data_IF_027215789518
#
_entry.id   IF_027215789518
#
_cell.length_a   1.000
_cell.length_b   1.000
_cell.length_c   1.000
_cell.angle_alpha   90.00
_cell.angle_beta   90.00
_cell.angle_gamma   90.00
#
_symmetry.space_group_name_H-M   'P 1'
#
loop_
_entity.id
_entity.type
_entity.pdbx_description
1 polymer ?
#
# COMPACT_ATOMS: atom_id res chain seq x y z
N UNK A 1 15.69 -1.19 2.41
CA UNK A 1 14.80 -1.95 1.30
C UNK A 1 13.98 -0.72 1.80
N UNK A 2 12.58 -0.74 0.34
CA UNK A 2 11.40 0.00 -0.07
C UNK A 2 10.49 -0.31 0.94
N UNK A 3 10.69 0.48 2.38
CA UNK A 3 9.69 0.19 3.26
C UNK A 3 8.49 0.70 3.31
N UNK A 4 8.07 1.72 2.21
CA UNK A 4 6.48 1.94 1.69
C UNK A 4 5.48 0.55 0.84
N UNK A 5 6.58 -0.01 -0.03
CA UNK A 5 5.75 -1.33 -0.65
C UNK A 5 5.83 -2.91 0.74
N UNK A 6 6.08 -2.46 1.52
CA UNK A 6 6.21 -3.43 2.44
C UNK A 6 4.89 -3.84 3.43
N UNK A 7 4.09 -4.31 3.19
CA UNK A 7 2.76 -5.15 3.51
C UNK A 7 2.84 -5.04 5.03
N UNK A 8 1.81 -4.82 5.73
CA UNK A 8 1.78 -4.26 6.84
C UNK A 8 2.05 -5.37 8.09
N UNK A 9 1.23 -6.71 7.44
CA UNK A 9 1.10 -8.17 8.09
C UNK A 9 3.25 -8.14 8.03
N UNK A 10 3.75 -8.24 6.94
CA UNK A 10 5.46 -8.77 6.75
C UNK A 10 5.79 -8.41 7.99
N UNK A 11 6.22 -6.25 8.15
CA UNK A 11 6.86 -5.97 9.14
C UNK A 11 5.91 -6.27 10.28
N UNK A 12 4.90 -6.83 10.42
CA UNK A 12 4.92 -7.43 11.92
C UNK A 12 5.83 -8.79 12.18
N UNK A 13 5.97 -9.36 11.11
CA UNK A 13 6.69 -10.71 11.18
C UNK A 13 5.72 -11.88 11.22
N UNK A 14 4.39 -11.48 10.83
CA UNK A 14 3.28 -12.64 10.37
C UNK A 14 3.12 -13.09 9.38
N UNK A 15 2.26 -13.76 9.02
CA UNK A 15 2.17 -15.27 8.26
C UNK A 15 2.15 -14.55 6.37
N UNK A 16 3.72 -14.46 5.78
CA UNK A 16 3.69 -14.21 4.44
C UNK A 16 2.40 -14.68 3.55
N UNK A 17 1.75 -13.65 3.02
CA UNK A 17 1.01 -14.72 1.96
C UNK A 17 0.80 -14.24 0.88
N UNK A 18 0.29 -14.00 -0.53
CA UNK A 18 0.44 -13.21 -1.72
C UNK A 18 -0.63 -12.24 -1.87
N UNK A 19 -1.44 -11.87 -0.82
CA UNK A 19 -1.51 -10.48 -0.29
C UNK A 19 -0.99 -9.08 0.08
N UNK A 20 0.07 -9.80 0.49
CA UNK A 20 1.26 -9.15 0.63
C UNK A 20 2.28 -8.36 -0.58
N UNK A 21 2.11 -8.90 -2.10
CA UNK A 21 2.24 -8.65 -3.24
C UNK A 21 1.27 -7.62 -3.71
N UNK A 22 0.14 -8.06 -3.39
CA UNK A 22 -0.96 -7.12 -3.73
C UNK A 22 -1.60 -5.84 -3.09
N UNK A 23 -0.79 -5.75 -2.01
CA UNK A 23 -0.58 -4.69 -1.21
C UNK A 23 0.70 -3.60 -1.53
N UNK A 24 1.87 -4.89 -1.84
CA UNK A 24 2.81 -4.00 -3.19
C UNK A 24 2.46 -3.39 -4.01
N UNK A 25 1.70 -4.12 -4.94
CA UNK A 25 0.88 -3.84 -6.06
C UNK A 25 0.39 -2.06 -5.86
N UNK A 26 -0.89 -2.46 -4.77
CA UNK A 26 -1.25 -1.00 -4.64
C UNK A 26 -0.59 0.30 -4.59
N UNK A 27 0.57 0.14 -3.66
CA UNK A 27 1.49 0.91 -3.99
C UNK A 27 2.21 1.32 -4.90
N UNK A 28 2.80 0.63 -5.77
CA UNK A 28 3.30 0.79 -6.91
C UNK A 28 2.30 1.52 -8.08
N UNK A 29 0.94 1.43 -8.13
CA UNK A 29 -0.57 2.10 -8.37
C UNK A 29 -0.65 3.49 -7.91
N UNK A 30 0.01 3.52 -6.88
CA UNK A 30 0.29 4.97 -6.27
C UNK A 30 1.38 5.62 -7.30
N UNK A 31 2.69 5.25 -6.76
CA UNK A 31 3.53 5.70 -7.52
C UNK A 31 3.58 5.98 -9.15
N UNK A 32 2.84 5.12 -9.69
CA UNK A 32 2.67 5.18 -11.29
C UNK A 32 1.58 6.42 -11.60
N UNK A 33 0.86 6.21 -10.86
CA UNK A 33 -0.47 7.22 -11.10
C UNK A 33 -0.02 9.11 -10.36
N UNK A 34 0.69 8.81 -9.67
CA UNK A 34 1.00 10.19 -9.06
C UNK A 34 2.72 10.64 -9.39
N UNK A 35 3.39 9.73 -10.21
CA UNK A 35 4.78 9.88 -10.22
C UNK A 35 6.21 9.93 -9.21
N UNK A 36 5.37 9.82 -8.09
CA UNK A 36 6.17 10.09 -6.85
C UNK A 36 5.87 8.62 -6.01
N UNK A 37 6.69 8.41 -5.37
CA UNK A 37 6.98 7.09 -4.06
C UNK A 37 6.14 7.49 -2.80
N UNK A 38 5.09 6.63 -2.86
CA UNK A 38 4.48 6.17 -1.16
C UNK A 38 5.49 6.83 -0.21
N UNK A 39 4.87 7.94 0.19
CA UNK A 39 5.66 8.50 1.27
C UNK A 39 6.81 9.36 1.32
N UNK A 40 7.03 9.73 -0.35
CA UNK A 40 8.40 10.50 -0.48
C UNK A 40 8.45 11.70 0.33
N UNK A 41 7.75 12.38 1.17
CA UNK A 41 7.87 13.34 2.01
C UNK A 41 8.15 13.07 3.30
N UNK A 42 8.73 11.61 3.63
CA UNK A 42 8.71 11.36 4.76
C UNK A 42 10.01 10.10 4.60
N UNK A 43 10.39 10.13 6.03
CA UNK A 43 11.44 9.28 6.21
C UNK A 43 11.13 7.98 6.19
N UNK A 44 12.10 6.98 6.13
CA UNK A 44 12.05 5.88 5.84
C UNK A 44 12.33 4.65 6.58
N UNK A 45 12.25 5.41 8.07
CA UNK A 45 12.81 5.39 9.48
C UNK A 45 11.53 4.05 10.09
N UNK A 46 11.75 3.61 11.40
CA UNK A 46 10.73 2.87 11.81
C UNK A 46 9.65 3.07 12.28
N UNK A 47 9.37 5.11 12.68
CA UNK A 47 8.25 5.50 13.08
C UNK A 47 7.39 5.44 11.49
N UNK A 48 7.71 5.25 10.03
CA UNK A 48 7.07 4.95 8.95
C UNK A 48 6.41 3.72 8.98
N UNK A 49 7.30 2.72 9.61
CA UNK A 49 6.99 1.26 9.66
C UNK A 49 5.66 1.19 10.90
N UNK A 50 5.79 2.21 11.58
CA UNK A 50 4.64 1.71 12.73
C UNK A 50 3.18 2.55 12.20
N UNK A 51 3.62 3.49 11.20
CA UNK A 51 2.24 4.38 10.82
C UNK A 51 1.63 3.00 9.67
N UNK A 52 2.82 3.20 9.07
CA UNK A 52 2.18 1.71 7.92
C UNK A 52 1.58 0.96 8.55
N UNK A 53 1.88 0.43 9.61
CA UNK A 53 0.63 -0.81 10.40
C UNK A 53 0.02 -0.86 10.84
N UNK A 54 -0.27 1.10 11.58
CA UNK A 54 -1.58 1.54 12.15
C UNK A 54 -2.29 1.63 11.15
N UNK A 55 -2.31 2.06 10.14
CA UNK A 55 -2.99 1.84 8.76
C UNK A 55 -3.19 3.47 8.29
N UNK A 56 -1.96 3.91 8.28
CA UNK A 56 -1.97 5.26 7.52
C UNK A 56 -1.66 4.86 6.01
N UNK A 57 -2.04 5.93 5.01
CA UNK A 57 -1.53 5.35 4.10
C UNK A 57 -1.37 6.69 3.19
N UNK A 58 -0.88 6.42 2.16
CA UNK A 58 -0.52 8.29 1.57
C UNK A 58 -1.84 9.01 0.44
N UNK A 59 -1.39 10.18 0.93
CA UNK A 59 -2.70 10.87 0.12
C UNK A 59 -2.68 11.05 -1.12
N UNK A 60 -4.06 10.21 -1.47
CA UNK A 60 -4.29 10.07 -2.92
C UNK A 60 -4.94 11.40 -3.66
N UNK A 61 -4.53 11.69 -4.59
CA UNK A 61 -4.90 13.12 -5.44
C UNK A 61 -6.37 13.46 -5.86
N UNK A 62 -6.98 14.21 -5.66
CA UNK A 62 -8.60 14.53 -6.00
C UNK A 62 -8.88 13.79 -7.15
N UNK A 63 -7.63 14.81 -8.38
CA UNK A 63 -7.66 14.65 -9.71
C UNK A 63 -8.05 12.97 -10.53
N UNK A 64 -7.65 12.11 -9.80
CA UNK A 64 -7.40 10.26 -10.24
C UNK A 64 -9.08 10.05 -10.36
N UNK A 65 -9.72 9.42 -11.24
CA UNK A 65 -10.54 8.99 -11.72
C UNK A 65 -11.29 7.46 -9.83
N UNK A 66 -12.20 7.93 -9.72
CA UNK A 66 -13.20 7.37 -8.98
C UNK A 66 -12.51 5.90 -8.60
N UNK A 67 -12.80 5.25 -9.56
CA UNK A 67 -12.55 3.68 -10.30
C UNK A 67 -11.40 3.24 -9.41
N UNK A 68 -10.40 4.37 -10.62
CA UNK A 68 -8.75 3.83 -9.55
C UNK A 68 -8.46 4.54 -8.23
N UNK A 69 -8.62 5.00 -7.88
CA UNK A 69 -8.55 5.39 -6.07
C UNK A 69 -9.32 4.35 -5.72
N UNK A 70 -10.60 3.48 -5.53
CA UNK A 70 -11.23 2.54 -5.31
C UNK A 70 -10.34 1.38 -5.24
N UNK A 71 -9.77 1.17 -6.56
CA UNK A 71 -9.31 -0.55 -6.82
C UNK A 71 -7.71 -0.13 -6.08
N UNK A 72 -6.92 0.70 -5.71
CA UNK A 72 -5.76 1.12 -5.07
C UNK A 72 -6.23 0.50 -3.89
N UNK A 73 -7.29 1.69 -3.47
CA UNK A 73 -7.58 1.17 -1.82
C UNK A 73 -7.87 0.39 -1.47
N UNK A 74 -8.35 -0.64 -2.06
CA UNK A 74 -8.65 -2.16 -1.66
C UNK A 74 -6.80 -2.65 -1.84
N UNK A 75 -6.59 -2.58 -3.20
CA UNK A 75 -4.94 -3.35 -2.48
C UNK A 75 -4.19 -3.36 -1.62
N UNK A 76 -4.14 -1.83 -0.90
CA UNK A 76 -3.40 -1.79 0.04
C UNK A 76 -4.44 -2.10 1.51
N UNK A 77 -5.45 -2.37 1.94
CA UNK A 77 -6.53 -2.44 2.70
C UNK A 77 -5.22 -2.99 3.62
N UNK A 78 -5.11 -3.07 5.04
CA UNK A 78 -4.66 -3.33 6.52
C UNK A 78 -4.96 -4.66 6.73
N UNK A 79 -6.28 -4.98 6.28
CA UNK A 79 -6.74 -6.49 6.68
C UNK A 79 -6.63 -7.26 5.40
N UNK A 80 -5.43 -8.39 5.12
CA UNK A 80 -5.06 -8.91 4.01
C UNK A 80 -6.06 -9.34 3.06
N UNK A 81 -7.06 -10.08 3.88
CA UNK A 81 -8.70 -10.81 3.47
C UNK A 81 -9.51 -9.80 2.77
N UNK A 82 -9.46 -8.29 3.35
CA UNK A 82 -10.28 -7.49 2.29
C UNK A 82 -9.61 -7.31 0.86
N UNK A 83 -8.53 -6.86 1.01
CA UNK A 83 -7.93 -7.24 -0.50
C UNK A 83 -8.01 -8.33 -1.37
N UNK A 84 -8.24 -7.54 -3.01
CA UNK A 84 -8.28 -8.61 -4.06
C UNK A 84 -7.22 -9.26 -4.44
N UNK A 85 -7.88 -10.78 -4.72
CA UNK A 85 -6.76 -11.55 -5.28
C UNK A 85 -6.06 -11.53 -6.62
N UNK A 86 -5.11 -11.85 -7.24
CA UNK A 86 -4.57 -11.59 -8.37
C UNK A 86 -5.62 -11.59 -10.11
N UNK A 87 -6.65 -12.39 -9.49
CA UNK A 87 -7.93 -12.99 -10.59
C UNK A 87 -8.52 -12.08 -10.52
N UNK A 88 -8.84 -11.00 -9.30
CA UNK A 88 -10.14 -9.90 -9.53
C UNK A 88 -9.79 -8.84 -10.04
N UNK A 89 -7.77 -8.78 -10.14
CA UNK A 89 -7.53 -7.61 -10.72
C UNK A 89 -7.44 -7.27 -12.31
#
# INVERSE_FOLDING_TARGET
GNLPYIAPEVLRLDRFTPKADIYSLGMLMYEILTGFPPFHDRVHDCHLAIDIVSGIRPTIPPDLPDTLKYLMEQCWDNNPEARPTSAKL
#
